data_IF_386007288408
#
_entry.id   IF_386007288408
#
_cell.length_a   1.000
_cell.length_b   1.000
_cell.length_c   1.000
_cell.angle_alpha   90.00
_cell.angle_beta   90.00
_cell.angle_gamma   90.00
#
_symmetry.space_group_name_H-M   'P 1'
#
loop_
_entity.id
_entity.type
_entity.pdbx_description
1 polymer ?
#
# COMPACT_ATOMS: atom_id res chain seq x y z
N UNK A 1 -30.18 -21.86 24.15
CA UNK A 1 -29.87 -21.03 25.37
C UNK A 1 -29.45 -19.93 24.17
N UNK A 2 -30.39 -18.98 24.04
CA UNK A 2 -29.74 -18.11 23.61
C UNK A 2 -28.83 -17.24 23.83
N UNK A 3 -27.98 -17.02 22.50
CA UNK A 3 -26.38 -16.34 22.63
C UNK A 3 -26.32 -15.18 23.45
N UNK A 4 -26.87 -15.03 24.26
CA UNK A 4 -27.16 -12.99 24.67
C UNK A 4 -25.54 -12.36 24.42
N UNK A 5 -24.74 -12.70 23.51
CA UNK A 5 -23.41 -12.42 23.23
C UNK A 5 -23.81 -11.11 21.90
N UNK A 6 -23.17 -9.97 22.72
CA UNK A 6 -22.96 -8.82 21.61
C UNK A 6 -21.52 -9.06 21.12
N UNK A 7 -21.32 -9.32 19.85
CA UNK A 7 -20.22 -9.62 18.56
C UNK A 7 -20.23 -8.13 18.10
N UNK A 8 -18.92 -7.33 18.12
CA UNK A 8 -18.23 -6.01 17.67
C UNK A 8 -17.28 -6.67 16.88
N UNK A 9 -17.28 -5.72 15.69
CA UNK A 9 -15.88 -6.03 14.85
C UNK A 9 -15.77 -4.56 14.08
N UNK A 10 -14.41 -4.10 15.01
CA UNK A 10 -13.79 -3.01 14.41
C UNK A 10 -12.94 -2.89 13.38
N UNK A 11 -11.88 -4.35 13.02
CA UNK A 11 -11.52 -4.40 12.21
C UNK A 11 -12.71 -4.14 10.37
N UNK A 12 -11.59 -3.31 9.51
CA UNK A 12 -12.49 -3.13 8.44
C UNK A 12 -13.36 -2.57 8.35
N UNK A 13 -13.83 -2.17 9.66
CA UNK A 13 -15.37 -1.51 9.88
C UNK A 13 -16.10 -1.62 10.70
N UNK A 14 -16.59 -0.37 11.25
CA UNK A 14 -17.84 -0.72 12.42
C UNK A 14 -19.00 -1.42 12.58
N UNK A 15 -19.09 -2.44 13.19
CA UNK A 15 -20.61 -3.36 12.84
C UNK A 15 -20.71 -4.14 14.47
N UNK A 16 -22.29 -4.32 14.80
CA UNK A 16 -22.48 -5.17 15.87
C UNK A 16 -23.51 -6.23 15.83
N UNK A 17 -23.43 -7.18 16.34
CA UNK A 17 -24.66 -8.47 15.71
C UNK A 17 -24.61 -8.41 17.41
N UNK A 18 -26.38 -8.90 17.70
CA UNK A 18 -26.55 -9.39 18.47
C UNK A 18 -27.72 -10.78 18.59
N UNK A 19 -27.54 -11.57 19.15
CA UNK A 19 -28.14 -12.96 19.00
C UNK A 19 -28.42 -12.73 17.17
N UNK A 20 -27.08 -13.00 16.38
CA UNK A 20 -26.88 -13.20 14.82
C UNK A 20 -28.20 -12.40 14.11
N UNK A 21 -28.13 -11.51 14.75
CA UNK A 21 -28.85 -9.98 14.24
C UNK A 21 -28.12 -8.40 14.11
N UNK A 22 -28.18 -8.29 12.73
CA UNK A 22 -27.34 -6.64 12.78
C UNK A 22 -28.03 -5.86 13.72
N UNK A 23 -27.59 -5.13 14.25
CA UNK A 23 -27.75 -3.97 15.45
C UNK A 23 -27.31 -2.44 14.82
N UNK A 24 -28.41 -2.03 14.19
CA UNK A 24 -28.38 -0.70 13.31
C UNK A 24 -28.56 0.13 14.58
N UNK A 25 -27.87 1.10 15.05
CA UNK A 25 -27.55 2.29 15.82
C UNK A 25 -27.97 3.44 15.11
N UNK A 26 -27.22 4.16 14.32
CA UNK A 26 -27.04 5.53 13.95
C UNK A 26 -26.34 5.37 13.00
N UNK A 27 -26.66 5.83 11.50
CA UNK A 27 -25.95 6.12 10.40
C UNK A 27 -24.63 6.81 10.02
N UNK A 28 -24.70 7.23 11.12
CA UNK A 28 -23.70 8.70 11.08
C UNK A 28 -22.41 7.90 12.28
N UNK A 29 -21.56 6.75 11.28
CA UNK A 29 -20.32 6.22 12.32
C UNK A 29 -19.38 7.54 12.86
N UNK A 30 -19.42 8.77 12.79
CA UNK A 30 -18.28 9.66 13.22
C UNK A 30 -19.38 10.55 14.57
N UNK A 31 -20.21 10.13 14.96
CA UNK A 31 -21.37 10.95 15.94
C UNK A 31 -20.48 10.73 17.47
N UNK A 32 -20.95 11.43 18.04
CA UNK A 32 -20.10 11.44 19.02
C UNK A 32 -20.36 10.36 20.18
N UNK A 33 -21.41 10.14 19.80
CA UNK A 33 -22.21 9.07 20.57
C UNK A 33 -21.78 7.39 20.04
N UNK A 34 -21.34 7.74 19.07
CA UNK A 34 -20.47 6.42 18.13
C UNK A 34 -19.35 6.19 18.79
N UNK A 35 -18.71 7.55 18.94
CA UNK A 35 -17.16 7.51 19.50
C UNK A 35 -17.01 7.11 21.07
N UNK A 36 -18.22 7.54 21.37
CA UNK A 36 -18.23 7.14 22.75
C UNK A 36 -18.41 5.23 23.13
N UNK A 37 -19.22 4.68 22.28
CA UNK A 37 -19.37 3.30 21.49
C UNK A 37 -18.57 2.46 21.56
N UNK A 38 -17.68 2.87 20.46
CA UNK A 38 -16.47 2.61 20.05
C UNK A 38 -15.57 2.82 21.44
N UNK A 39 -15.28 3.83 21.94
CA UNK A 39 -14.32 3.95 22.96
C UNK A 39 -14.40 2.79 24.11
N UNK A 40 -15.23 2.99 24.80
CA UNK A 40 -16.16 1.39 25.75
C UNK A 40 -15.82 0.67 25.11
N UNK A 41 -15.99 0.17 24.05
CA UNK A 41 -16.05 -1.05 23.85
C UNK A 41 -14.98 -1.81 23.34
N UNK A 42 -13.79 -0.66 23.05
CA UNK A 42 -11.95 -1.02 22.37
C UNK A 42 -11.46 -1.47 24.31
N UNK A 43 -12.01 -0.70 25.33
CA UNK A 43 -11.29 -1.33 26.83
C UNK A 43 -12.94 -2.06 27.48
N UNK A 44 -13.11 -2.68 26.95
CA UNK A 44 -14.17 -2.90 27.47
C UNK A 44 -13.61 -4.48 28.49
N UNK A 45 -12.25 -4.90 27.77
CA UNK A 45 -11.30 -6.16 28.47
C UNK A 45 -10.43 -5.48 29.08
N UNK A 46 -10.16 -4.71 29.69
CA UNK A 46 -8.71 -3.78 30.40
C UNK A 46 -9.57 -3.19 31.47
N UNK A 47 -10.64 -3.04 31.70
CA UNK A 47 -11.72 -2.46 33.05
C UNK A 47 -11.73 -1.43 32.85
N UNK A 48 -11.99 -0.65 31.45
CA UNK A 48 -13.08 0.28 31.18
C UNK A 48 -11.73 1.72 30.93
N UNK A 49 -12.39 2.59 30.33
CA UNK A 49 -11.52 3.68 30.28
C UNK A 49 -12.02 5.07 31.31
N UNK A 50 -10.73 5.84 31.71
CA UNK A 50 -10.78 7.06 32.82
C UNK A 50 -11.45 8.18 31.87
N UNK A 51 -12.52 8.58 32.90
CA UNK A 51 -13.80 10.15 32.46
C UNK A 51 -12.73 10.96 31.45
N UNK A 52 -11.44 11.50 32.50
CA UNK A 52 -10.97 12.17 31.52
C UNK A 52 -10.39 11.97 30.23
N UNK A 53 -9.77 10.91 29.82
CA UNK A 53 -9.17 10.42 28.74
C UNK A 53 -10.72 10.45 27.72
N UNK A 54 -11.67 9.96 28.00
CA UNK A 54 -12.83 9.90 27.34
C UNK A 54 -13.63 11.51 27.00
N UNK A 55 -13.31 12.32 27.61
CA UNK A 55 -13.39 13.91 27.80
C UNK A 55 -12.15 14.19 26.48
N UNK A 56 -11.46 13.94 26.47
CA UNK A 56 -9.53 14.47 26.02
C UNK A 56 -10.43 14.01 24.66
N UNK A 57 -10.60 12.72 24.36
CA UNK A 57 -11.43 12.14 22.89
C UNK A 57 -12.18 12.36 22.31
N UNK A 58 -13.15 12.87 23.24
CA UNK A 58 -14.52 13.39 22.19
C UNK A 58 -14.72 15.13 22.36
N UNK A 59 -13.88 15.43 23.44
CA UNK A 59 -14.44 16.68 23.28
C UNK A 59 -12.75 17.89 23.59
N UNK A 60 -11.50 17.26 23.38
CA UNK A 60 -10.80 18.07 23.68
C UNK A 60 -10.08 19.08 22.76
N UNK A 61 -10.70 19.03 21.44
CA UNK A 61 -10.64 19.71 20.45
C UNK A 61 -11.79 21.10 20.12
N UNK A 62 -12.98 20.38 21.00
CA UNK A 62 -14.25 20.96 21.08
C UNK A 62 -13.84 22.81 21.63
N UNK A 63 -14.69 23.35 21.58
CA UNK A 63 -14.86 25.07 22.41
C UNK A 63 -16.03 24.34 22.99
N UNK A 64 -16.35 23.51 24.21
CA UNK A 64 -17.61 23.24 24.88
C UNK A 64 -16.94 23.99 26.53
N UNK A 65 -18.03 24.28 26.97
CA UNK A 65 -18.05 25.25 28.38
C UNK A 65 -17.72 23.73 29.30
N UNK A 66 -18.97 23.45 29.37
CA UNK A 66 -19.28 22.29 30.06
C UNK A 66 -19.21 20.70 29.59
N UNK A 67 -17.90 20.12 29.54
CA UNK A 67 -17.50 18.97 28.63
C UNK A 67 -18.01 17.55 29.23
N UNK A 68 -17.73 17.93 31.06
CA UNK A 68 -18.93 16.72 32.00
C UNK A 68 -20.01 16.59 31.57
N UNK A 69 -20.63 17.67 31.26
CA UNK A 69 -22.36 17.59 31.13
C UNK A 69 -22.42 16.99 29.81
N UNK A 70 -21.47 17.62 28.67
CA UNK A 70 -21.51 17.12 27.33
C UNK A 70 -21.89 15.65 27.38
N UNK A 71 -20.39 14.83 27.97
CA UNK A 71 -20.33 13.58 28.45
C UNK A 71 -21.57 12.88 28.98
N UNK A 72 -22.06 13.38 29.81
CA UNK A 72 -23.18 12.98 30.68
C UNK A 72 -24.43 12.57 29.88
N UNK A 73 -24.83 13.63 28.95
CA UNK A 73 -25.77 13.78 27.89
C UNK A 73 -25.26 12.71 26.81
N UNK A 74 -24.06 12.56 26.14
CA UNK A 74 -23.75 11.76 24.71
C UNK A 74 -23.85 10.35 25.82
N UNK A 75 -23.76 9.90 26.89
CA UNK A 75 -23.94 8.51 27.50
C UNK A 75 -25.27 8.27 27.83
N UNK A 76 -26.31 9.23 28.01
CA UNK A 76 -27.53 8.94 28.02
C UNK A 76 -28.38 9.00 26.82
N UNK A 77 -28.08 9.76 25.97
CA UNK A 77 -27.97 9.47 24.12
C UNK A 77 -28.39 7.85 23.78
N UNK A 78 -26.67 7.26 23.83
CA UNK A 78 -26.49 5.86 23.71
C UNK A 78 -26.94 4.88 24.66
N UNK A 79 -27.09 4.92 25.97
CA UNK A 79 -28.54 4.22 26.39
C UNK A 79 -29.64 3.75 25.35
N UNK A 80 -30.20 4.98 25.67
CA UNK A 80 -31.42 5.27 24.63
C UNK A 80 -31.26 4.94 23.33
N UNK A 81 -30.25 5.11 22.61
CA UNK A 81 -30.32 3.77 21.22
C UNK A 81 -29.94 2.76 21.37
N UNK A 82 -29.07 2.29 22.24
CA UNK A 82 -28.57 0.63 22.19
C UNK A 82 -30.49 0.29 23.36
N UNK A 83 -30.72 0.59 23.99
CA UNK A 83 -32.90 -0.12 23.94
C UNK A 83 -33.43 0.16 22.98
N UNK A 84 -33.62 1.49 22.08
CA UNK A 84 -34.20 1.02 21.11
C UNK A 84 -33.51 0.08 19.51
N UNK A 85 -32.42 -0.36 19.94
CA UNK A 85 -31.89 -0.93 19.13
C UNK A 85 -31.83 -2.52 19.30
N UNK A 86 -32.86 -3.00 20.35
CA UNK A 86 -33.07 -4.17 21.07
C UNK A 86 -32.39 -4.99 21.66
N UNK A 87 -31.26 -4.44 22.09
CA UNK A 87 -30.70 -4.77 23.36
C UNK A 87 -31.32 -4.89 24.86
N UNK A 88 -30.60 -6.21 25.83
CA UNK A 88 -31.28 -6.70 26.95
C UNK A 88 -31.43 -4.92 27.58
N UNK A 89 -32.32 -4.67 28.30
CA UNK A 89 -32.64 -3.82 29.07
C UNK A 89 -31.25 -4.04 30.21
N UNK A 90 -30.84 -2.21 30.14
CA UNK A 90 -29.24 -2.58 30.45
C UNK A 90 -28.82 -0.87 30.89
N UNK A 91 -27.91 -0.71 32.18
CA UNK A 91 -27.77 1.05 32.31
C UNK A 91 -25.84 0.89 31.37
N UNK A 92 -25.92 -0.03 30.05
CA UNK A 92 -24.69 -0.38 29.60
C UNK A 92 -23.76 0.09 29.56
N UNK A 93 -22.93 1.18 30.51
CA UNK A 93 -22.18 1.79 30.62
C UNK A 93 -21.89 2.01 32.32
N UNK A 94 -20.79 1.78 32.99
CA UNK A 94 -21.02 1.70 34.48
C UNK A 94 -19.97 3.01 34.58
N UNK A 95 -20.22 3.67 35.55
CA UNK A 95 -19.41 4.57 36.18
C UNK A 95 -19.00 4.57 37.56
N UNK A 96 -17.25 3.71 38.07
CA UNK A 96 -17.11 3.52 39.21
C UNK A 96 -15.75 4.11 39.29
N UNK A 97 -15.80 4.94 40.21
CA UNK A 97 -13.60 6.04 40.27
C UNK A 97 -13.63 6.34 39.74
N UNK A 98 -14.43 7.13 38.64
CA UNK A 98 -13.68 7.87 37.49
C UNK A 98 -13.18 6.92 36.26
N UNK A 99 -13.85 5.54 36.60
CA UNK A 99 -14.13 4.64 34.93
C UNK A 99 -14.97 4.53 34.92
N UNK A 100 -14.86 4.63 33.09
CA UNK A 100 -16.56 4.07 32.48
C UNK A 100 -16.25 2.96 32.05
N UNK A 101 -17.01 1.71 32.34
CA UNK A 101 -16.49 0.66 31.44
C UNK A 101 -18.45 0.05 31.01
N UNK A 102 -18.18 -1.01 30.15
CA UNK A 102 -19.10 -1.64 29.61
C UNK A 102 -19.69 -2.83 30.67
N UNK A 103 -21.21 -2.73 31.05
CA UNK A 103 -21.97 -3.75 31.86
C UNK A 103 -21.46 -4.98 31.56
N UNK A 104 -21.08 -5.54 32.76
CA UNK A 104 -20.23 -7.23 32.67
C UNK A 104 -21.44 -8.10 32.64
N UNK A 105 -23.07 -7.17 32.75
CA UNK A 105 -24.81 -8.16 32.78
C UNK A 105 -24.41 -8.64 31.26
N UNK A 106 -23.86 -7.61 29.88
CA UNK A 106 -24.29 -7.34 28.79
C UNK A 106 -22.81 -8.20 28.01
N UNK A 107 -22.55 -9.27 27.85
CA UNK A 107 -21.74 -9.74 27.40
C UNK A 107 -21.00 -9.64 26.20
N UNK A 108 -20.02 -9.33 26.34
CA UNK A 108 -19.33 -8.36 24.71
C UNK A 108 -18.26 -9.24 24.41
N UNK A 109 -18.13 -9.58 22.99
CA UNK A 109 -17.16 -10.16 22.30
C UNK A 109 -16.36 -8.86 21.19
N UNK A 110 -15.62 -8.26 21.04
CA UNK A 110 -14.63 -7.70 20.27
C UNK A 110 -13.72 -8.24 19.79
N UNK A 111 -13.61 -7.75 18.49
CA UNK A 111 -12.77 -8.55 17.09
C UNK A 111 -11.38 -8.11 17.68
N UNK A 112 -11.01 -6.91 18.12
CA UNK A 112 -9.52 -6.23 18.56
C UNK A 112 -9.02 -6.89 19.80
N UNK A 113 -10.33 -6.52 21.22
CA UNK A 113 -9.64 -7.27 21.97
C UNK A 113 -9.03 -8.79 21.93
N UNK A 114 -9.85 -9.71 21.05
CA UNK A 114 -9.88 -11.00 21.24
C UNK A 114 -8.32 -11.13 20.28
N UNK A 115 -7.95 -10.01 19.06
CA UNK A 115 -6.85 -10.06 18.54
C UNK A 115 -5.77 -9.90 19.13
N UNK A 116 -6.01 -9.37 20.09
CA UNK A 116 -4.73 -8.33 21.25
C UNK A 116 -3.83 -9.70 22.23
N UNK A 117 -5.36 -10.49 22.30
CA UNK A 117 -4.89 -11.27 23.79
C UNK A 117 -4.15 -12.59 22.82
N UNK A 118 -4.78 -13.00 21.71
CA UNK A 118 -4.60 -14.21 20.70
C UNK A 118 -2.89 -13.67 20.70
N UNK A 119 -2.74 -12.72 20.04
CA UNK A 119 -1.28 -11.97 20.13
C UNK A 119 0.00 -12.25 21.12
N UNK A 120 -0.71 -11.92 22.21
CA UNK A 120 0.09 -12.01 23.78
C UNK A 120 -0.17 -13.59 24.00
N UNK A 121 -0.99 -14.03 23.88
CA UNK A 121 -1.27 -16.08 23.96
C UNK A 121 -0.12 -16.49 23.39
N UNK A 122 -0.18 -16.25 21.94
CA UNK A 122 1.36 -16.75 20.80
C UNK A 122 2.49 -16.30 21.61
N UNK A 123 2.65 -14.91 21.77
CA UNK A 123 3.73 -14.97 22.52
C UNK A 123 4.56 -16.04 23.66
N UNK A 124 3.36 -16.13 24.37
CA UNK A 124 3.82 -17.33 25.74
C UNK A 124 3.65 -18.55 25.07
N UNK A 125 3.03 -18.71 24.00
CA UNK A 125 3.05 -20.30 23.97
C UNK A 125 4.66 -20.94 23.49
N UNK A 126 5.06 -22.24 24.44
CA UNK A 126 6.04 -22.65 24.16
C UNK A 126 5.93 -23.77 22.74
N UNK A 127 4.51 -24.12 22.46
CA UNK A 127 4.66 -25.62 21.33
C UNK A 127 4.35 -24.81 19.65
N UNK A 128 5.40 -24.80 19.01
CA UNK A 128 5.28 -24.65 17.66
C UNK A 128 3.83 -24.39 17.12
N UNK A 129 3.48 -25.73 16.97
CA UNK A 129 2.43 -26.24 16.45
C UNK A 129 1.32 -25.44 16.72
N UNK A 130 0.97 -24.78 18.09
CA UNK A 130 -0.24 -24.45 19.36
C UNK A 130 0.22 -22.79 18.65
N UNK A 131 1.38 -22.27 18.76
CA UNK A 131 1.57 -20.82 18.62
C UNK A 131 1.11 -20.49 17.46
N UNK A 132 1.05 -20.96 15.99
CA UNK A 132 0.90 -21.16 15.00
C UNK A 132 -0.80 -21.02 14.53
N UNK A 133 -1.35 -21.67 15.20
CA UNK A 133 -2.56 -21.97 15.24
C UNK A 133 -3.50 -20.65 16.14
N UNK A 134 -2.98 -19.94 16.98
CA UNK A 134 -3.38 -19.12 17.99
C UNK A 134 -3.15 -17.75 17.45
N UNK A 135 -1.97 -17.85 16.89
CA UNK A 135 -1.76 -16.63 15.59
C UNK A 135 -2.02 -16.89 14.27
N UNK A 136 -2.70 -17.89 13.77
CA UNK A 136 -3.83 -17.81 12.39
C UNK A 136 -5.51 -17.25 13.41
N UNK A 137 -5.73 -17.75 14.22
CA UNK A 137 -6.66 -16.90 14.90
C UNK A 137 -6.36 -15.78 14.53
N UNK A 138 -5.41 -14.89 15.10
CA UNK A 138 -5.36 -13.73 14.99
C UNK A 138 -5.61 -12.99 13.97
N UNK A 139 -4.81 -13.59 13.04
CA UNK A 139 -4.48 -12.87 11.30
C UNK A 139 -6.01 -13.18 10.96
N UNK A 140 -6.95 -14.15 10.81
CA UNK A 140 -8.18 -14.46 10.66
C UNK A 140 -9.31 -13.43 11.02
N UNK A 141 -8.92 -12.80 12.75
CA UNK A 141 -9.70 -11.62 12.88
C UNK A 141 -9.48 -10.05 12.07
N UNK A 142 -7.97 -9.68 12.03
CA UNK A 142 -7.91 -8.54 11.40
C UNK A 142 -8.18 -8.40 9.24
N UNK A 143 -9.09 -7.32 9.45
CA UNK A 143 -9.78 -7.55 8.49
C UNK A 143 -9.68 -6.39 7.91
N UNK A 144 -8.76 -5.49 8.54
CA UNK A 144 -8.67 -4.23 7.53
C UNK A 144 -8.43 -3.59 8.82
N UNK A 145 -7.90 -2.10 8.57
CA UNK A 145 -7.56 -1.35 9.36
C UNK A 145 -8.55 -1.24 10.79
N UNK A 146 -8.56 -0.73 11.98
CA UNK A 146 -9.07 -0.32 12.89
C UNK A 146 -9.85 0.97 12.47
N UNK A 147 -11.54 0.76 12.74
CA UNK A 147 -12.57 2.05 12.51
C UNK A 147 -11.69 3.21 11.45
N UNK A 148 -11.90 2.62 10.22
CA UNK A 148 -11.44 2.92 8.91
C UNK A 148 -11.90 4.73 8.83
N UNK A 149 -13.30 4.53 9.78
CA UNK A 149 -14.00 5.94 9.24
C UNK A 149 -13.79 6.80 10.36
N UNK A 150 -13.01 6.43 10.67
CA UNK A 150 -12.34 7.02 12.37
C UNK A 150 -10.88 8.20 12.26
N UNK A 151 -10.32 7.52 11.29
CA UNK A 151 -8.80 7.64 10.68
C UNK A 151 -8.56 9.80 11.39
N UNK A 152 -9.20 10.59 11.14
CA UNK A 152 -9.16 11.75 11.42
C UNK A 152 -9.26 11.92 12.69
N UNK A 153 -9.56 10.92 13.85
CA UNK A 153 -9.61 10.80 15.56
C UNK A 153 -8.19 10.58 15.68
N UNK A 154 -7.68 11.35 16.54
CA UNK A 154 -5.85 11.11 17.28
C UNK A 154 -6.45 9.54 17.65
N UNK A 155 -7.26 9.14 19.00
CA UNK A 155 -7.37 8.09 19.36
C UNK A 155 -7.98 6.96 18.65
N UNK A 156 -8.47 6.76 17.31
CA UNK A 156 -8.31 5.89 16.32
C UNK A 156 -7.15 5.86 15.93
N UNK A 157 -6.77 7.00 15.63
CA UNK A 157 -5.16 7.07 14.64
C UNK A 157 -4.16 6.10 15.19
N UNK A 158 -4.21 6.41 16.99
CA UNK A 158 -2.63 5.99 17.52
C UNK A 158 -3.29 4.24 17.88
N UNK A 159 -4.45 3.98 17.98
CA UNK A 159 -4.94 2.58 18.21
C UNK A 159 -4.55 1.64 16.91
N UNK A 160 -5.20 2.30 15.48
CA UNK A 160 -5.27 1.81 14.48
C UNK A 160 -3.24 1.38 14.73
N UNK A 161 -2.85 2.49 14.62
CA UNK A 161 -0.92 1.94 14.79
C UNK A 161 -0.92 0.97 15.00
N UNK A 162 -1.04 0.94 16.57
CA UNK A 162 -0.86 -0.44 17.35
C UNK A 162 -1.34 -1.83 17.13
N UNK A 163 -2.32 -1.50 16.72
CA UNK A 163 -3.03 -2.49 15.87
C UNK A 163 -2.46 -3.43 14.74
N UNK A 164 -1.75 -2.10 13.37
CA UNK A 164 -1.02 -2.45 12.57
C UNK A 164 0.15 -3.14 12.57
N UNK A 165 0.94 -2.57 13.75
CA UNK A 165 2.63 -2.89 14.33
C UNK A 165 2.25 -4.45 14.80
N UNK A 166 1.35 -4.91 15.39
CA UNK A 166 1.06 -6.33 15.91
C UNK A 166 -0.05 -6.83 14.61
N UNK A 167 -0.25 -6.46 14.02
CA UNK A 167 -0.27 -7.34 12.44
C UNK A 167 0.94 -7.29 11.71
N UNK A 168 1.48 -6.89 11.61
CA UNK A 168 2.70 -6.99 11.20
C UNK A 168 3.62 -7.65 11.78
N UNK A 169 3.83 -7.79 12.71
CA UNK A 169 4.33 -8.43 13.63
C UNK A 169 3.91 -10.25 13.76
N UNK A 170 2.37 -10.50 13.80
CA UNK A 170 2.02 -11.76 13.66
C UNK A 170 2.32 -12.37 12.18
N UNK A 171 1.63 -11.18 10.77
CA UNK A 171 2.15 -11.66 9.64
C UNK A 171 3.76 -12.34 9.54
N UNK A 172 4.72 -11.62 10.00
CA UNK A 172 6.10 -12.16 9.91
C UNK A 172 6.54 -13.19 10.58
N UNK A 173 5.54 -13.59 11.58
CA UNK A 173 6.26 -14.40 12.45
C UNK A 173 5.52 -16.28 11.84
N UNK A 174 4.38 -15.86 11.75
CA UNK A 174 3.76 -16.73 10.97
C UNK A 174 4.20 -17.40 9.76
N UNK A 175 4.61 -16.33 8.88
CA UNK A 175 5.52 -16.78 7.64
C UNK A 175 6.81 -17.11 8.14
N UNK A 176 7.89 -16.96 8.38
CA UNK A 176 8.56 -17.20 8.99
C UNK A 176 8.56 -18.84 9.64
N UNK A 177 7.75 -19.13 10.37
CA UNK A 177 7.60 -20.41 10.91
C UNK A 177 7.08 -21.61 10.27
N UNK A 178 5.71 -20.95 9.37
CA UNK A 178 5.47 -21.70 7.72
C UNK A 178 6.77 -21.91 7.07
N UNK A 179 7.85 -20.96 6.96
CA UNK A 179 9.07 -20.86 5.99
C UNK A 179 9.66 -22.49 6.56
N UNK A 180 10.13 -22.42 7.71
CA UNK A 180 10.69 -23.47 8.33
C UNK A 180 10.18 -24.89 8.19
N UNK A 181 8.84 -24.62 7.95
CA UNK A 181 7.88 -25.98 7.76
C UNK A 181 7.72 -26.66 6.25
N UNK A 182 8.11 -25.38 5.88
CA UNK A 182 7.45 -25.60 4.19
C UNK A 182 6.32 -25.38 3.75
N UNK A 183 5.66 -24.83 4.56
CA UNK A 183 4.46 -24.83 4.74
C UNK A 183 3.70 -23.63 3.19
N UNK A 184 4.03 -23.77 2.45
CA UNK A 184 4.52 -22.52 1.53
C UNK A 184 2.77 -21.94 0.56
N UNK A 185 1.76 -22.89 0.62
CA UNK A 185 0.69 -22.36 0.46
C UNK A 185 -0.63 -21.55 1.49
N UNK A 186 0.02 -22.13 2.70
CA UNK A 186 -0.17 -20.84 4.17
C UNK A 186 0.74 -19.89 3.68
N UNK A 187 1.87 -19.81 3.63
CA UNK A 187 2.42 -18.46 3.13
C UNK A 187 1.62 -17.36 2.60
N UNK A 188 1.24 -18.22 0.98
CA UNK A 188 1.02 -17.83 0.32
C UNK A 188 -0.42 -16.79 0.52
N UNK A 189 -1.45 -17.39 1.28
CA UNK A 189 -2.90 -17.01 1.50
C UNK A 189 -2.47 -15.93 2.56
N UNK A 190 -1.28 -16.04 3.53
CA UNK A 190 -1.39 -14.91 4.37
C UNK A 190 -0.48 -13.52 3.94
N UNK A 191 0.41 -13.66 3.35
CA UNK A 191 1.15 -12.80 2.50
C UNK A 191 -0.23 -11.67 1.55
N UNK A 192 -0.34 -12.53 0.75
CA UNK A 192 -1.41 -12.20 -0.50
C UNK A 192 -2.32 -11.32 0.42
N UNK A 193 -3.18 -11.61 1.33
CA UNK A 193 -3.85 -11.19 2.01
C UNK A 193 -3.58 -9.58 2.80
N UNK A 194 -2.16 -9.92 2.80
CA UNK A 194 -1.38 -8.73 3.61
C UNK A 194 -1.45 -7.79 2.94
N UNK A 195 -0.94 -8.48 1.18
CA UNK A 195 -0.66 -6.95 0.44
C UNK A 195 -1.79 -6.47 0.00
N UNK A 196 -2.89 -7.23 0.23
CA UNK A 196 -4.40 -6.38 -0.52
C UNK A 196 -4.60 -5.47 0.72
N UNK A 197 -4.13 -5.84 2.16
CA UNK A 197 -4.46 -4.80 3.15
C UNK A 197 -3.49 -3.52 3.13
N UNK A 198 -2.03 -3.66 2.72
CA UNK A 198 -1.35 -3.21 3.26
C UNK A 198 -0.57 -3.03 1.70
N UNK A 199 -0.44 -2.69 0.48
CA UNK A 199 -0.06 -3.17 -0.43
C UNK A 199 1.35 -2.30 -0.68
N UNK A 200 1.88 -1.21 0.07
CA UNK A 200 3.36 -0.64 0.13
C UNK A 200 4.16 -1.36 1.13
N UNK A 201 4.19 -2.17 1.64
CA UNK A 201 4.67 -2.69 3.02
C UNK A 201 5.32 -4.02 2.47
N UNK A 202 5.90 -4.57 0.98
CA UNK A 202 6.71 -5.32 0.38
C UNK A 202 6.05 -6.65 0.85
N UNK A 203 4.79 -7.15 1.35
CA UNK A 203 4.56 -8.52 1.56
C UNK A 203 4.20 -9.27 0.17
N UNK A 204 4.18 -8.71 -0.57
CA UNK A 204 4.37 -9.03 -2.15
C UNK A 204 5.81 -10.34 -2.14
N UNK A 205 6.72 -9.93 -1.43
CA UNK A 205 8.47 -10.42 -1.21
C UNK A 205 7.47 -12.30 -0.43
N UNK A 206 7.23 -11.92 0.67
CA UNK A 206 6.99 -13.28 1.05
C UNK A 206 5.98 -14.40 0.24
N UNK A 207 5.03 -13.48 -0.82
CA UNK A 207 4.05 -14.08 -1.99
C UNK A 207 4.58 -14.77 -3.14
N UNK A 208 5.76 -13.92 -3.66
CA UNK A 208 6.54 -14.52 -4.87
C UNK A 208 7.61 -15.60 -4.02
N UNK A 209 8.01 -15.44 -3.01
CA UNK A 209 8.89 -16.65 -2.29
C UNK A 209 8.16 -17.98 -1.97
N UNK A 210 6.80 -17.71 -1.91
CA UNK A 210 5.83 -18.91 -1.37
C UNK A 210 5.70 -19.17 -3.14
N UNK A 211 5.39 -18.69 -3.81
CA UNK A 211 5.28 -18.79 -5.36
C UNK A 211 6.45 -19.59 -6.35
N UNK A 212 7.53 -19.43 -6.04
CA UNK A 212 9.23 -19.18 -6.00
C UNK A 212 9.35 -21.11 -6.07
N UNK A 213 8.90 -21.50 -4.05
CA UNK A 213 9.27 -22.51 -4.01
C UNK A 213 8.24 -23.40 -4.00
N UNK A 214 7.15 -22.94 -4.60
CA UNK A 214 5.83 -24.28 -5.54
C UNK A 214 6.10 -24.23 -6.63
N UNK A 215 7.41 -23.51 -7.43
CA UNK A 215 7.23 -24.11 -8.82
C UNK A 215 6.39 -22.91 -9.89
N UNK A 216 5.65 -22.10 -9.01
CA UNK A 216 4.62 -21.17 -9.51
C UNK A 216 4.46 -19.74 -10.19
N UNK A 217 6.07 -20.31 -11.33
CA UNK A 217 7.06 -19.19 -11.49
C UNK A 217 5.75 -17.78 -12.38
N UNK A 218 4.81 -18.39 -13.13
CA UNK A 218 3.69 -17.28 -13.69
C UNK A 218 3.42 -16.75 -12.90
N UNK A 219 2.79 -17.29 -11.88
CA UNK A 219 1.86 -16.33 -10.95
C UNK A 219 2.46 -14.99 -9.89
N UNK A 220 4.10 -15.74 -9.89
CA UNK A 220 4.71 -14.79 -9.05
C UNK A 220 4.77 -13.40 -9.93
N UNK A 221 5.10 -14.06 -11.41
CA UNK A 221 5.86 -12.72 -12.21
C UNK A 221 4.05 -11.80 -12.42
N UNK A 222 3.05 -13.00 -12.67
CA UNK A 222 1.74 -11.66 -12.30
C UNK A 222 1.80 -10.74 -11.42
N UNK A 223 2.16 -11.33 -9.72
CA UNK A 223 2.25 -10.15 -8.76
C UNK A 223 3.34 -9.34 -8.66
N UNK A 224 4.25 -9.79 -9.49
CA UNK A 224 5.18 -8.60 -9.59
C UNK A 224 5.03 -8.20 -10.49
N UNK A 225 4.22 -8.02 -11.93
CA UNK A 225 3.53 -6.77 -12.64
C UNK A 225 2.31 -6.04 -11.87
N UNK A 226 1.77 -6.63 -11.30
CA UNK A 226 0.83 -6.00 -10.39
C UNK A 226 1.34 -4.92 -9.32
N UNK A 227 2.05 -5.13 -8.67
CA UNK A 227 2.97 -4.20 -7.71
C UNK A 227 3.27 -3.55 -8.52
N UNK A 228 4.40 -4.00 -9.41
CA UNK A 228 5.40 -3.17 -10.39
C UNK A 228 4.23 -1.78 -10.80
N UNK A 229 3.08 -2.42 -11.23
CA UNK A 229 2.02 -1.50 -11.88
C UNK A 229 1.54 -0.18 -10.74
N UNK A 230 1.01 -0.86 -9.60
CA UNK A 230 0.77 -0.21 -8.31
C UNK A 230 1.59 0.76 -7.64
N UNK A 231 2.52 0.35 -7.67
CA UNK A 231 3.72 1.66 -6.97
C UNK A 231 3.93 2.82 -8.11
N UNK A 232 4.40 2.37 -9.33
CA UNK A 232 4.21 3.29 -9.94
C UNK A 232 3.34 3.98 -10.52
N UNK A 233 1.79 3.70 -10.76
CA UNK A 233 0.93 4.60 -10.83
C UNK A 233 0.09 5.02 -9.62
N UNK A 234 0.18 4.83 -8.20
CA UNK A 234 -0.25 5.09 -7.07
C UNK A 234 0.87 6.05 -6.26
N UNK A 235 2.07 5.47 -6.13
CA UNK A 235 3.39 6.51 -5.10
C UNK A 235 4.61 7.14 -6.36
N UNK A 236 4.36 6.45 -7.72
CA UNK A 236 5.55 6.60 -8.45
C UNK A 236 6.81 6.70 -8.28
N UNK A 237 7.04 4.91 -7.99
CA UNK A 237 8.40 4.55 -7.31
C UNK A 237 8.74 3.66 -7.55
N UNK A 238 9.88 3.11 -8.12
CA UNK A 238 10.43 1.86 -8.74
C UNK A 238 9.85 0.82 -7.44
N UNK A 239 10.06 -0.54 -7.76
CA UNK A 239 10.03 -2.05 -6.62
C UNK A 239 10.98 -1.60 -6.55
N UNK A 240 10.89 -2.44 -5.11
CA UNK A 240 12.50 -2.73 -4.36
C UNK A 240 13.41 -3.56 -4.93
N UNK A 241 14.58 -3.27 -4.69
CA UNK A 241 15.99 -4.56 -5.26
C UNK A 241 15.52 -5.28 -5.09
N UNK A 242 14.77 -6.16 -3.78
CA UNK A 242 14.09 -7.62 -3.66
C UNK A 242 13.17 -8.32 -4.25
N UNK A 243 11.99 -6.92 -4.85
CA UNK A 243 11.34 -7.60 -6.08
C UNK A 243 11.76 -8.33 -7.41
N UNK A 244 12.91 -7.02 -7.56
CA UNK A 244 13.56 -6.99 -9.09
C UNK A 244 14.37 -8.22 -8.92
N UNK A 245 15.07 -8.75 -8.08
CA UNK A 245 15.90 -9.73 -7.71
C UNK A 245 14.89 -11.43 -8.37
N UNK A 246 13.84 -11.09 -7.52
CA UNK A 246 12.89 -12.42 -7.34
C UNK A 246 12.14 -12.53 -8.97
N UNK A 247 12.08 -11.32 -9.63
CA UNK A 247 11.47 -10.84 -11.24
C UNK A 247 12.82 -11.81 -11.77
N UNK A 248 14.19 -11.52 -11.77
CA UNK A 248 15.13 -11.96 -12.97
C UNK A 248 14.98 -13.40 -12.51
N UNK A 249 14.61 -13.91 -11.30
CA UNK A 249 14.93 -15.22 -11.15
C UNK A 249 13.88 -16.04 -11.53
N UNK A 250 12.99 -15.53 -11.35
CA UNK A 250 11.28 -16.27 -12.31
C UNK A 250 11.67 -16.17 -13.81
N UNK A 251 12.00 -15.33 -14.52
CA UNK A 251 12.17 -15.29 -15.62
C UNK A 251 13.06 -16.21 -16.17
N UNK A 252 14.58 -16.28 -15.58
CA UNK A 252 14.91 -17.39 -15.74
C UNK A 252 14.63 -18.57 -16.00
N UNK A 253 14.06 -18.66 -14.46
CA UNK A 253 13.56 -20.29 -14.41
C UNK A 253 11.89 -20.82 -15.79
N UNK A 254 11.62 -19.59 -15.80
CA UNK A 254 10.26 -19.84 -16.74
C UNK A 254 10.88 -20.10 -18.27
N UNK A 255 11.86 -19.39 -18.34
CA UNK A 255 12.37 -19.70 -20.25
C UNK A 255 13.11 -20.53 -20.11
N UNK A 256 13.71 -21.88 -18.95
CA UNK A 256 14.06 -22.54 -19.21
C UNK A 256 13.12 -24.03 -19.41
N UNK A 257 11.87 -23.59 -19.36
CA UNK A 257 10.89 -24.94 -19.69
C UNK A 257 10.27 -24.57 -21.27
N UNK A 258 11.11 -23.80 -22.17
CA UNK A 258 10.61 -23.55 -23.49
C UNK A 258 12.32 -23.79 -24.26
N UNK A 259 11.26 -24.74 -25.73
CA UNK A 259 12.09 -25.69 -26.07
C UNK A 259 12.71 -24.97 -26.94
N UNK A 260 12.93 -25.47 -28.83
CA UNK A 260 13.92 -25.06 -29.95
C UNK A 260 13.43 -23.37 -29.86
N UNK A 261 14.71 -23.32 -30.47
CA UNK A 261 15.27 -21.95 -30.16
C UNK A 261 14.24 -20.99 -31.60
N UNK A 262 13.55 -21.53 -32.51
CA UNK A 262 12.61 -20.81 -33.47
C UNK A 262 11.40 -20.36 -32.47
N UNK A 263 10.50 -21.05 -31.40
CA UNK A 263 9.64 -21.05 -30.64
C UNK A 263 9.84 -19.83 -29.47
N UNK A 264 11.45 -19.39 -29.25
CA UNK A 264 11.74 -18.81 -28.09
C UNK A 264 12.30 -17.30 -28.95
N UNK A 265 12.55 -17.09 -30.80
CA UNK A 265 12.62 -16.59 -31.23
C UNK A 265 11.29 -16.05 -31.60
N UNK A 266 10.19 -16.63 -31.44
CA UNK A 266 8.81 -16.50 -31.74
C UNK A 266 8.50 -15.41 -31.01
N UNK A 267 8.48 -15.94 -29.60
CA UNK A 267 8.07 -15.30 -28.31
C UNK A 267 8.99 -13.84 -28.48
N UNK A 268 10.02 -14.09 -28.95
CA UNK A 268 10.92 -12.67 -28.53
C UNK A 268 10.15 -11.78 -29.87
N UNK A 269 9.91 -12.27 -30.54
CA UNK A 269 9.41 -10.84 -31.74
C UNK A 269 7.79 -10.08 -31.27
N UNK A 270 8.04 -8.73 -31.06
CA UNK A 270 6.72 -8.07 -31.13
C UNK A 270 5.91 -8.36 -31.90
N UNK A 271 4.82 -8.52 -31.21
CA UNK A 271 3.10 -9.60 -31.57
C UNK A 271 2.50 -7.96 -32.13
N UNK A 272 2.89 -7.26 -32.33
CA UNK A 272 2.37 -5.56 -33.09
C UNK A 272 3.49 -4.86 -33.29
N UNK A 273 2.77 -4.36 -34.41
CA UNK A 273 3.58 -3.22 -34.73
C UNK A 273 3.40 -1.81 -34.25
N UNK A 274 4.31 -2.16 -33.58
CA UNK A 274 3.88 -0.48 -32.32
C UNK A 274 5.03 0.57 -33.33
N UNK A 275 4.24 1.23 -33.58
CA UNK A 275 4.59 2.82 -34.07
C UNK A 275 5.66 3.17 -32.94
N UNK A 276 6.51 3.81 -33.03
CA UNK A 276 7.49 5.17 -32.36
C UNK A 276 8.46 3.91 -31.34
N UNK A 277 8.71 4.85 -30.25
CA UNK A 277 9.61 4.08 -29.52
C UNK A 277 9.36 2.47 -28.64
N UNK A 278 10.13 2.40 -27.97
CA UNK A 278 9.66 1.25 -26.96
C UNK A 278 10.06 1.16 -25.08
N UNK A 279 8.49 1.45 -25.21
CA UNK A 279 8.47 1.40 -23.73
C UNK A 279 8.54 0.48 -22.77
N UNK A 280 9.24 0.60 -22.18
CA UNK A 280 9.79 -0.75 -20.64
C UNK A 280 9.65 -0.44 -19.52
N UNK A 281 9.48 -1.63 -18.71
CA UNK A 281 9.35 -1.07 -17.23
C UNK A 281 11.04 -0.81 -16.94
N UNK A 282 10.74 0.11 -15.58
CA UNK A 282 12.39 1.09 -15.15
C UNK A 282 13.39 -0.13 -14.82
N UNK A 283 12.94 -1.86 -14.13
CA UNK A 283 14.14 -2.50 -14.32
C UNK A 283 14.32 -2.78 -16.07
N UNK A 284 13.88 -3.32 -16.81
CA UNK A 284 14.07 -3.78 -18.14
C UNK A 284 15.29 -2.32 -18.36
N UNK A 285 14.43 -1.11 -18.30
CA UNK A 285 15.31 -0.22 -18.56
C UNK A 285 16.65 0.16 -17.75
N UNK A 286 16.92 -0.05 -16.90
CA UNK A 286 18.19 -0.53 -16.10
C UNK A 286 18.96 -0.91 -16.93
N UNK A 287 18.65 -2.73 -17.16
CA UNK A 287 19.43 -3.79 -17.58
C UNK A 287 19.66 -2.89 -19.38
N UNK A 288 19.00 -2.53 -19.87
CA UNK A 288 19.21 -2.37 -21.50
C UNK A 288 19.65 -1.12 -21.23
N UNK A 289 20.24 0.02 -20.21
CA UNK A 289 20.90 0.62 -19.52
C UNK A 289 22.18 0.25 -19.54
N UNK A 290 22.56 -0.81 -18.96
CA UNK A 290 23.90 -1.68 -18.66
C UNK A 290 24.20 -2.27 -20.16
N UNK A 291 23.57 -2.76 -20.84
CA UNK A 291 23.81 -3.20 -22.15
C UNK A 291 24.37 -2.05 -22.57
N UNK A 292 23.60 -1.24 -23.13
CA UNK A 292 24.45 0.26 -23.65
C UNK A 292 25.19 0.66 -23.21
N UNK A 293 25.58 0.74 -21.67
CA UNK A 293 26.62 1.67 -21.36
C UNK A 293 28.26 0.55 -21.77
N UNK A 294 27.92 -0.61 -21.53
CA UNK A 294 29.24 -1.37 -22.09
C UNK A 294 29.17 -1.48 -23.51
N UNK A 295 28.08 -1.03 -24.19
CA UNK A 295 28.75 -1.02 -26.08
C UNK A 295 28.57 0.44 -26.35
N UNK A 296 28.56 1.17 -25.51
CA UNK A 296 29.34 2.56 -25.66
C UNK A 296 31.20 2.24 -25.02
N UNK A 297 31.03 2.11 -24.09
CA UNK A 297 32.72 1.65 -24.22
C UNK A 297 33.68 0.87 -25.44
N UNK A 298 32.91 -0.40 -25.70
CA UNK A 298 33.53 -1.10 -26.58
C UNK A 298 33.39 -0.33 -27.96
N UNK A 299 32.28 0.28 -28.38
CA UNK A 299 32.17 0.59 -29.67
C UNK A 299 32.71 2.18 -30.10
N UNK A 300 32.53 3.05 -28.69
CA UNK A 300 32.09 3.99 -29.06
C UNK A 300 30.80 4.77 -29.92
N UNK A 301 30.09 3.93 -29.39
CA UNK A 301 28.33 4.34 -29.81
C UNK A 301 28.09 5.69 -29.05
N UNK A 302 27.54 6.57 -29.97
CA UNK A 302 27.00 8.25 -29.15
C UNK A 302 25.39 7.61 -28.29
N UNK A 303 25.09 7.58 -27.02
CA UNK A 303 23.99 7.26 -26.06
C UNK A 303 23.64 8.30 -25.50
N UNK A 304 23.04 8.56 -25.32
CA UNK A 304 22.22 9.69 -24.04
C UNK A 304 20.87 9.58 -23.54
N UNK A 305 21.26 9.98 -22.31
CA UNK A 305 19.78 9.74 -21.18
C UNK A 305 19.24 11.32 -21.16
N UNK A 306 17.76 11.26 -20.94
CA UNK A 306 17.19 12.61 -21.07
C UNK A 306 16.16 12.57 -19.91
N UNK A 307 16.56 12.71 -18.66
CA UNK A 307 15.13 13.44 -17.98
C UNK A 307 14.04 14.27 -18.28
N UNK A 308 12.76 13.92 -18.28
CA UNK A 308 12.03 14.72 -18.59
C UNK A 308 11.15 15.13 -17.47
N UNK A 309 10.77 16.64 -16.78
CA UNK A 309 10.16 16.71 -15.63
C UNK A 309 9.17 17.19 -15.93
N UNK A 310 7.70 16.95 -15.21
CA UNK A 310 7.01 17.67 -15.28
C UNK A 310 6.99 19.14 -14.17
N UNK A 311 7.02 20.38 -14.57
CA UNK A 311 7.19 21.32 -13.27
C UNK A 311 5.98 21.97 -13.32
N UNK A 312 5.16 22.16 -12.45
CA UNK A 312 3.99 23.33 -12.22
C UNK A 312 4.00 24.30 -11.43
N UNK A 313 5.43 24.92 -11.43
CA UNK A 313 5.44 26.62 -11.06
C UNK A 313 4.99 26.51 -9.58
N UNK A 314 4.69 26.02 -8.97
CA UNK A 314 4.34 26.27 -7.69
C UNK A 314 3.09 26.15 -7.13
N UNK A 315 2.26 25.98 -8.47
CA UNK A 315 0.64 24.90 -8.55
C UNK A 315 0.31 23.69 -7.50
N UNK A 316 -0.22 24.08 -6.20
CA UNK A 316 -1.28 22.59 -6.26
C UNK A 316 -1.90 22.09 -7.17
N UNK A 317 -1.57 20.58 -7.68
CA UNK A 317 -2.11 19.93 -9.07
C UNK A 317 -2.69 18.99 -7.67
N UNK A 318 -4.06 18.01 -8.32
CA UNK A 318 -5.03 17.29 -7.74
C UNK A 318 -3.91 15.88 -8.18
N UNK A 319 -4.27 14.66 -7.66
CA UNK A 319 -3.67 13.41 -8.18
C UNK A 319 -3.99 13.15 -9.78
N UNK A 320 -5.30 13.47 -9.88
CA UNK A 320 -6.05 12.92 -11.59
C UNK A 320 -5.63 14.19 -12.51
N UNK A 321 -5.39 15.33 -12.42
CA UNK A 321 -4.72 16.44 -12.94
C UNK A 321 -3.20 15.53 -13.60
N UNK A 322 -2.56 15.48 -12.30
CA UNK A 322 -1.02 14.91 -12.69
C UNK A 322 -0.98 13.55 -13.23
N UNK A 323 -1.97 12.89 -13.54
CA UNK A 323 -2.18 11.44 -13.55
C UNK A 323 -2.08 11.49 -14.92
N UNK A 324 -3.15 12.75 -15.80
CA UNK A 324 -3.70 12.96 -17.10
C UNK A 324 -2.87 13.29 -17.57
N UNK A 325 -1.65 14.74 -17.01
CA UNK A 325 -0.60 15.35 -17.42
C UNK A 325 0.72 14.51 -17.75
N UNK A 326 0.73 13.25 -17.10
CA UNK A 326 1.51 12.40 -17.21
C UNK A 326 1.83 11.56 -17.81
N UNK A 327 0.65 11.01 -18.59
CA UNK A 327 0.10 10.58 -19.77
C UNK A 327 0.04 11.08 -20.77
N UNK A 328 0.01 12.12 -21.20
CA UNK A 328 0.08 13.21 -21.86
C UNK A 328 1.46 13.68 -22.58
N UNK A 329 2.32 13.74 -21.16
CA UNK A 329 3.90 13.28 -21.57
C UNK A 329 4.15 11.93 -21.97
N UNK A 330 4.09 10.69 -21.42
CA UNK A 330 4.15 9.61 -22.25
C UNK A 330 3.56 10.04 -23.75
N UNK A 331 2.61 9.74 -24.17
CA UNK A 331 2.10 9.54 -25.45
C UNK A 331 3.19 11.07 -26.70
N UNK A 332 3.16 11.98 -25.50
CA UNK A 332 4.12 13.01 -26.17
C UNK A 332 5.65 12.47 -26.87
N UNK A 333 5.96 11.45 -25.69
CA UNK A 333 7.46 11.20 -25.46
C UNK A 333 7.38 10.18 -27.27
N UNK A 334 6.44 9.20 -26.89
CA UNK A 334 6.47 8.00 -28.04
C UNK A 334 6.16 8.42 -29.04
N UNK A 335 5.20 9.47 -29.29
CA UNK A 335 5.16 10.17 -30.80
C UNK A 335 6.18 11.00 -31.27
N UNK A 336 7.29 10.85 -30.19
CA UNK A 336 8.69 11.94 -30.86
C UNK A 336 9.98 11.29 -30.65
N UNK A 337 10.20 9.97 -30.55
CA UNK A 337 11.70 9.44 -30.44
C UNK A 337 11.01 8.17 -31.62
N UNK A 338 12.29 7.79 -32.04
CA UNK A 338 12.69 6.92 -32.85
C UNK A 338 12.27 5.28 -32.10
N UNK A 339 12.09 4.70 -33.34
CA UNK A 339 11.36 2.83 -32.91
C UNK A 339 12.76 2.24 -32.25
N UNK A 340 13.65 2.85 -32.16
CA UNK A 340 15.34 2.52 -32.14
C UNK A 340 15.60 3.09 -30.44
N UNK A 341 15.02 3.91 -30.12
CA UNK A 341 15.25 4.57 -28.61
C UNK A 341 14.06 3.60 -27.52
N UNK A 342 14.44 4.18 -26.17
CA UNK A 342 13.60 3.67 -25.02
C UNK A 342 13.25 4.60 -24.41
N UNK A 343 12.42 4.21 -23.59
CA UNK A 343 11.51 5.15 -22.58
C UNK A 343 10.69 4.65 -21.47
N UNK A 344 10.78 4.89 -20.49
CA UNK A 344 10.16 4.60 -19.07
C UNK A 344 9.47 5.19 -18.39
N UNK A 345 8.59 4.94 -17.17
CA UNK A 345 8.30 5.72 -16.18
C UNK A 345 9.43 5.91 -15.21
N UNK A 346 9.41 6.72 -14.43
CA UNK A 346 10.45 7.23 -13.48
C UNK A 346 10.01 7.30 -12.15
N UNK A 347 8.77 8.40 -11.73
CA UNK A 347 8.14 8.87 -10.99
C UNK A 347 6.70 8.75 -11.87
N UNK A 348 6.15 9.65 -10.68
CA UNK A 348 4.62 10.11 -11.52
C UNK A 348 4.41 11.36 -12.08
N UNK A 349 5.78 12.22 -12.15
CA UNK A 349 6.38 13.25 -12.76
C UNK A 349 7.57 13.47 -13.82
N UNK A 350 8.00 11.61 -13.80
CA UNK A 350 9.10 11.89 -14.49
C UNK A 350 9.24 10.91 -15.71
N UNK A 351 9.90 11.35 -16.71
CA UNK A 351 10.42 10.11 -17.70
C UNK A 351 11.61 10.06 -17.94
N UNK A 352 12.43 9.06 -17.94
CA UNK A 352 13.42 8.36 -18.51
C UNK A 352 13.42 7.99 -20.13
N UNK A 353 14.14 8.78 -20.78
CA UNK A 353 14.26 8.58 -22.98
C UNK A 353 15.66 8.05 -22.64
N UNK A 354 16.24 6.92 -23.32
CA UNK A 354 17.19 6.71 -23.82
C UNK A 354 17.81 6.94 -25.70
N UNK A 355 18.52 7.49 -25.82
CA UNK A 355 18.51 8.17 -27.12
C UNK A 355 19.71 7.63 -27.91
N UNK A 356 19.53 6.78 -28.89
CA UNK A 356 20.97 5.74 -29.55
C UNK A 356 21.17 6.24 -30.82
N UNK A 357 22.38 6.67 -30.87
CA UNK A 357 22.94 6.97 -32.03
C UNK A 357 22.35 8.48 -32.65
N UNK A 358 22.59 9.11 -31.72
CA UNK A 358 22.83 10.52 -31.75
C UNK A 358 23.49 11.61 -31.40
N UNK A 359 23.93 12.55 -31.72
CA UNK A 359 24.84 13.51 -31.48
C UNK A 359 24.19 14.61 -30.30
N UNK A 360 24.83 15.13 -29.05
CA UNK A 360 24.49 15.80 -28.36
C UNK A 360 23.49 17.38 -28.62
N UNK A 361 23.75 18.01 -30.04
CA UNK A 361 23.05 19.01 -30.55
C UNK A 361 21.43 18.26 -30.75
N UNK A 362 21.49 17.27 -31.27
CA UNK A 362 20.50 16.74 -31.68
C UNK A 362 19.50 16.39 -31.00
N UNK A 363 19.94 16.14 -29.49
CA UNK A 363 19.09 15.44 -28.09
C UNK A 363 18.38 17.43 -27.93
N UNK A 364 18.66 18.33 -28.33
CA UNK A 364 17.88 19.48 -27.94
C UNK A 364 16.51 19.37 -29.10
N UNK A 365 16.94 18.96 -30.24
CA UNK A 365 15.79 18.77 -31.33
C UNK A 365 14.81 17.97 -30.98
N UNK A 366 15.33 16.64 -30.19
CA UNK A 366 13.97 16.15 -29.56
C UNK A 366 13.51 16.74 -28.26
N UNK A 367 14.00 17.29 -27.48
CA UNK A 367 13.17 18.02 -26.59
C UNK A 367 12.54 18.86 -26.91
N UNK A 368 12.32 19.86 -28.33
CA UNK A 368 11.69 21.04 -28.44
C UNK A 368 10.74 20.22 -29.21
N UNK A 369 10.83 18.73 -29.94
CA UNK A 369 9.55 18.01 -30.70
C UNK A 369 8.75 17.17 -29.37
N UNK A 370 8.93 17.09 -28.29
CA UNK A 370 8.55 16.34 -26.95
C UNK A 370 7.87 17.35 -26.89
N UNK A 371 8.32 18.54 -26.34
CA UNK A 371 7.79 19.73 -26.06
C UNK A 371 6.55 20.46 -26.89
N UNK A 372 6.63 20.43 -28.35
CA UNK A 372 5.78 20.63 -29.06
C UNK A 372 4.47 19.80 -29.29
N UNK A 373 4.85 18.62 -29.10
CA UNK A 373 4.05 17.61 -29.37
C UNK A 373 2.78 17.82 -27.75
N UNK A 374 3.38 17.75 -26.46
CA UNK A 374 3.05 17.91 -25.08
C UNK A 374 2.30 19.39 -25.30
N UNK A 375 2.58 20.26 -25.72
CA UNK A 375 2.22 21.77 -25.65
C UNK A 375 0.67 21.46 -26.55
N UNK A 376 1.12 21.30 -27.84
CA UNK A 376 -0.58 20.59 -28.36
C UNK A 376 -1.62 20.29 -27.72
N UNK A 377 -0.97 19.16 -27.44
CA UNK A 377 -1.97 18.09 -26.61
C UNK A 377 -3.31 18.74 -25.18
N UNK A 378 -1.92 19.91 -24.97
CA UNK A 378 -2.65 20.85 -23.65
C UNK A 378 -3.60 22.10 -23.77
N UNK A 379 -3.53 21.96 -24.71
CA UNK A 379 -4.22 23.43 -25.45
C UNK A 379 -3.99 24.67 -24.38
N UNK A 380 -4.48 25.59 -24.07
CA UNK A 380 -4.53 27.09 -23.59
C UNK A 380 -3.56 26.75 -21.91
N UNK A 381 -3.80 25.60 -21.34
CA UNK A 381 -2.75 25.79 -19.79
C UNK A 381 -1.72 26.04 -20.01
N UNK A 382 -0.97 27.76 -19.63
CA UNK A 382 0.22 28.16 -20.22
C UNK A 382 1.30 27.51 -18.90
N UNK A 383 0.50 27.24 -17.72
CA UNK A 383 1.21 27.07 -16.18
C UNK A 383 1.80 26.00 -15.92
N UNK A 384 2.18 25.41 -17.02
CA UNK A 384 2.87 23.70 -16.97
C UNK A 384 3.84 23.49 -18.01
N UNK A 385 5.27 23.50 -17.36
CA UNK A 385 6.42 23.43 -18.65
C UNK A 385 7.37 21.79 -18.20
N UNK A 386 7.58 21.64 -19.24
CA UNK A 386 8.98 20.01 -19.55
C UNK A 386 10.03 20.97 -19.05
N UNK A 387 10.56 20.25 -18.03
CA UNK A 387 12.08 20.63 -18.01
C UNK A 387 12.82 19.04 -18.29
N UNK A 388 13.74 19.66 -19.19
CA UNK A 388 14.96 18.11 -19.84
C UNK A 388 16.00 18.88 -19.31
N UNK A 389 17.02 17.64 -18.75
CA UNK A 389 18.42 17.16 -18.63
C UNK A 389 18.93 16.50 -19.09
N UNK A 390 19.72 16.47 -20.05
CA UNK A 390 20.69 15.24 -20.98
C UNK A 390 21.99 15.25 -20.36
N UNK A 391 22.24 13.82 -20.20
CA UNK A 391 23.92 13.46 -19.83
C UNK A 391 23.95 11.96 -20.76
N UNK A 392 25.55 12.17 -21.09
CA UNK A 392 26.05 10.81 -21.82
C UNK A 392 26.29 10.18 -21.07
N UNK A 393 25.89 8.51 -21.65
CA UNK A 393 26.19 7.51 -20.98
C UNK A 393 27.99 7.02 -20.58
N UNK A 394 28.67 7.67 -21.32
CA UNK A 394 29.55 7.12 -21.22
C UNK A 394 30.13 8.26 -20.28
N UNK A 395 29.34 9.57 -20.22
CA UNK A 395 29.81 10.52 -19.32
C UNK A 395 29.74 10.09 -17.84
N UNK A 396 28.85 9.32 -17.74
CA UNK A 396 28.14 8.70 -16.23
C UNK A 396 28.53 7.55 -15.86
N UNK A 397 29.74 6.93 -16.52
CA UNK A 397 30.84 5.84 -16.13
C UNK A 397 31.39 6.49 -15.51
N UNK A 398 31.99 7.45 -15.79
CA UNK A 398 33.38 8.54 -15.12
C UNK A 398 33.09 8.85 -13.69
N UNK A 399 32.33 9.52 -13.62
CA UNK A 399 31.90 10.37 -12.15
C UNK A 399 31.38 9.26 -11.07
N UNK A 400 31.31 7.88 -10.97
CA UNK A 400 30.62 7.30 -10.06
C UNK A 400 31.73 6.87 -9.06
N UNK A 401 33.29 7.27 -9.42
CA UNK A 401 34.31 7.34 -7.93
C UNK A 401 33.74 8.62 -7.28
N UNK A 402 33.38 9.43 -7.57
CA UNK A 402 32.85 10.86 -6.82
C UNK A 402 31.62 11.61 -6.25
N UNK A 403 30.27 10.66 -6.03
CA UNK A 403 29.26 11.02 -5.11
C UNK A 403 29.22 9.54 -4.65
N UNK A 404 29.30 9.50 -3.71
CA UNK A 404 29.47 8.42 -2.68
C UNK A 404 28.84 9.71 -1.36
N UNK A 405 28.73 10.56 -1.50
CA UNK A 405 27.89 11.37 -0.48
C UNK A 405 26.78 12.10 -0.61
N UNK A 406 25.84 11.78 -1.47
CA UNK A 406 24.06 12.46 -1.82
C UNK A 406 22.88 11.47 -1.73
N UNK A 407 23.45 10.63 -0.52
CA UNK A 407 22.24 10.12 0.17
C UNK A 407 22.59 9.70 1.38
N UNK A 408 22.76 10.50 2.20
CA UNK A 408 22.12 10.34 3.64
C UNK A 408 20.64 11.07 3.97
#
# INVERSE_FOLDING_TARGET
MENNLLKVRMFGGFSLEFNDKEVVLDRNAVSKTMQLLQLILLHSQDGGISKAALIEALYGRAEVENKNGSLNNTIFRLRKQLQKAGLPESNYIQINAGMCSWDENVPVSVDVCQFRKLIQNGKKEKREETRIKIWKKAWELYKGELLPDMIGENWAAAENASCRELYFYCVEELCTRLQDKERYEDIHKISHRAAEIYPFDNWQVWEIDSLISTSRYKEGLEVYRNTEKRLMDELGIAPSPQLVERFRFMGERASQAAGAIEDIKYRLMEKENVAGAYYCSYPSFVDVYHVFSRMVERTGLSVFIMLCTLNYENREVTEEEEQKMSAMLRESIQESIRKGDFYTKYNSRQYLVMLIEIEQESCQKVSKRINKQFMSKMGQKRSLKVNYYVASVGEVCQNTEKKSDIFE
#
